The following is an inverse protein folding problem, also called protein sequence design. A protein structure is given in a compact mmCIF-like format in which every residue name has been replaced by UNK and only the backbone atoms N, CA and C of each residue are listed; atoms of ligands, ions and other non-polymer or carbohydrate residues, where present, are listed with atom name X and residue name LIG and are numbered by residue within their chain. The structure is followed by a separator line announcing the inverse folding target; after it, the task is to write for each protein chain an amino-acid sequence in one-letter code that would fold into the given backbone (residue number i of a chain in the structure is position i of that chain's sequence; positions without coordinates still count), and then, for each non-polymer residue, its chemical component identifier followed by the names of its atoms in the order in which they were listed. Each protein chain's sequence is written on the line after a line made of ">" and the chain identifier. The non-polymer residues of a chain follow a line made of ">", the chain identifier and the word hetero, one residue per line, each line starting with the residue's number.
data_IF_409676318907
#
_entry.id   IF_409676318907
#
_cell.length_a   1.000
_cell.length_b   1.000
_cell.length_c   1.000
_cell.angle_alpha   90.00
_cell.angle_beta   90.00
_cell.angle_gamma   90.00
#
_symmetry.space_group_name_H-M   'P 1'
#
loop_
_entity.id
_entity.type
_entity.pdbx_description
1 polymer ?
#
# COMPACT_ATOMS: atom_id res chain seq x y z
N UNK A 1 21.82 -9.57 8.98
CA UNK A 1 22.28 -8.11 9.60
C UNK A 1 21.25 -7.75 10.50
N UNK A 2 21.93 -6.45 11.03
CA UNK A 2 20.69 -5.68 12.07
C UNK A 2 19.26 -5.43 10.91
N UNK A 3 18.33 -5.34 11.88
CA UNK A 3 17.11 -5.27 11.42
C UNK A 3 16.85 -3.65 11.72
N UNK A 4 16.01 -2.96 10.74
CA UNK A 4 16.24 -1.55 10.65
C UNK A 4 14.74 -1.30 11.98
N UNK A 5 14.08 -0.25 12.36
CA UNK A 5 12.95 0.11 12.69
C UNK A 5 11.53 -0.75 11.89
N UNK A 6 11.61 -0.21 10.67
CA UNK A 6 11.22 -0.55 9.72
C UNK A 6 10.45 -1.98 9.45
N UNK A 7 11.23 -2.59 9.78
CA UNK A 7 11.39 -4.21 9.52
C UNK A 7 10.36 -4.58 10.75
N UNK A 8 10.76 -4.32 11.98
CA UNK A 8 10.47 -4.40 13.46
C UNK A 8 9.11 -4.30 13.43
N UNK A 9 8.69 -3.20 13.06
CA UNK A 9 7.07 -2.72 12.70
C UNK A 9 6.14 -3.78 11.26
N UNK A 10 7.09 -3.87 10.18
CA UNK A 10 6.82 -4.80 9.15
C UNK A 10 6.16 -5.97 9.66
N UNK A 11 7.00 -6.29 11.09
CA UNK A 11 6.54 -7.98 11.17
C UNK A 11 5.42 -7.98 12.09
N UNK A 12 5.13 -7.14 13.36
CA UNK A 12 4.33 -7.09 13.91
C UNK A 12 3.13 -6.58 13.75
N UNK A 13 3.22 -5.70 12.39
CA UNK A 13 1.73 -5.51 11.35
C UNK A 13 1.77 -6.82 11.09
N UNK A 14 2.22 -7.78 10.31
CA UNK A 14 2.13 -8.60 9.40
C UNK A 14 1.60 -9.69 10.02
N UNK A 15 1.69 -9.73 10.91
CA UNK A 15 1.43 -10.63 12.31
C UNK A 15 0.05 -10.61 12.63
N UNK A 16 -0.66 -9.48 13.06
CA UNK A 16 -1.62 -8.83 13.21
C UNK A 16 -2.82 -8.70 11.66
N UNK A 17 -2.35 -8.40 10.97
CA UNK A 17 -2.95 -8.40 9.70
C UNK A 17 -3.12 -9.86 9.06
N UNK A 18 -2.38 -10.42 9.92
CA UNK A 18 -2.45 -12.45 9.38
C UNK A 18 -3.59 -12.85 10.18
N UNK A 19 -3.27 -12.45 11.30
CA UNK A 19 -4.66 -12.94 12.35
C UNK A 19 -5.93 -12.30 11.95
N UNK A 20 -6.32 -11.14 11.30
CA UNK A 20 -7.59 -10.49 10.77
C UNK A 20 -7.87 -11.10 9.27
N UNK A 21 -6.64 -11.61 8.55
CA UNK A 21 -6.82 -12.04 7.58
C UNK A 21 -6.29 -13.72 7.15
N UNK A 22 -6.72 -15.08 7.72
CA UNK A 22 -5.76 -15.67 7.60
C UNK A 22 -5.55 -16.48 6.15
N UNK A 23 -5.94 -16.34 5.23
CA UNK A 23 -6.39 -16.90 4.06
C UNK A 23 -6.31 -15.76 2.75
N UNK A 24 -5.88 -14.75 3.44
CA UNK A 24 -5.20 -13.84 2.10
C UNK A 24 -3.95 -13.41 2.29
N UNK A 25 -3.65 -13.58 0.86
CA UNK A 25 -2.16 -12.27 1.01
C UNK A 25 -1.86 -11.65 0.93
N UNK A 26 -0.92 -11.20 1.92
CA UNK A 26 -0.84 -9.78 2.08
C UNK A 26 0.30 -9.33 1.37
N UNK A 27 0.31 -7.88 1.07
CA UNK A 27 0.98 -7.46 0.26
C UNK A 27 1.96 -6.09 0.84
N UNK A 28 2.97 -5.80 0.61
CA UNK A 28 4.09 -4.85 1.78
C UNK A 28 4.25 -3.56 1.00
N UNK A 29 3.75 -3.07 1.61
CA UNK A 29 4.05 -1.09 0.40
C UNK A 29 4.27 -0.22 1.13
N UNK A 30 5.18 1.04 0.97
CA UNK A 30 5.46 2.45 1.17
C UNK A 30 4.36 3.46 0.56
N UNK A 31 3.73 4.29 0.86
CA UNK A 31 2.81 5.08 0.08
C UNK A 31 3.23 6.38 0.40
N UNK A 32 3.68 6.40 -1.29
CA UNK A 32 4.52 8.02 -1.70
C UNK A 32 3.51 9.05 -1.07
N UNK A 33 3.97 10.64 -1.15
CA UNK A 33 3.14 11.69 -0.36
C UNK A 33 1.77 11.85 -1.14
N UNK A 34 1.80 11.91 -2.59
CA UNK A 34 0.88 11.91 -3.51
C UNK A 34 -0.25 10.61 -2.89
N UNK A 35 0.25 9.48 -2.85
CA UNK A 35 -0.83 8.48 -2.06
C UNK A 35 -1.35 8.48 -0.60
N UNK A 36 -0.73 9.36 0.12
CA UNK A 36 -1.08 9.71 1.40
C UNK A 36 -1.97 10.31 1.05
N UNK A 37 -1.93 11.51 0.34
CA UNK A 37 -2.84 12.35 0.04
C UNK A 37 -4.14 11.63 0.06
N UNK A 38 -4.44 10.93 -1.43
CA UNK A 38 -5.05 10.26 -1.77
C UNK A 38 -5.83 8.88 -0.89
N UNK A 39 -5.20 8.23 -0.10
CA UNK A 39 -5.76 7.41 1.17
C UNK A 39 -6.58 8.34 2.04
N UNK A 40 -5.95 9.76 2.41
CA UNK A 40 -6.68 10.21 3.62
C UNK A 40 -7.69 11.00 2.80
N UNK A 41 -8.15 11.19 1.50
CA UNK A 41 -9.39 11.73 0.85
C UNK A 41 -10.34 10.57 0.75
N UNK A 42 -9.89 9.20 0.49
CA UNK A 42 -10.84 7.77 0.47
C UNK A 42 -10.91 7.45 1.69
N UNK A 43 -10.66 7.62 3.01
CA UNK A 43 -10.71 6.76 4.06
C UNK A 43 -12.05 7.22 4.50
N UNK A 44 -13.00 7.92 3.98
CA UNK A 44 -14.58 8.40 4.01
C UNK A 44 -14.78 7.33 5.12
N UNK A 45 -14.82 8.31 6.45
CA UNK A 45 -15.77 7.85 7.89
C UNK A 45 -16.00 7.17 8.92
N UNK A 46 -15.01 5.77 8.42
CA UNK A 46 -14.72 4.88 9.51
C UNK A 46 -14.32 4.60 10.56
N UNK A 47 -12.70 5.45 10.98
CA UNK A 47 -11.55 4.99 11.49
C UNK A 47 -11.57 5.89 12.50
N UNK A 48 -12.47 6.86 12.98
CA UNK A 48 -12.65 7.46 14.59
C UNK A 48 -11.13 7.56 15.24
N UNK A 49 -10.53 9.06 14.35
CA UNK A 49 -9.39 9.94 14.90
C UNK A 49 -8.00 9.44 14.69
N UNK A 50 -7.75 8.60 13.93
CA UNK A 50 -6.49 8.57 13.19
C UNK A 50 -6.00 8.57 11.70
N UNK A 51 -5.13 9.12 11.24
CA UNK A 51 -5.07 9.66 9.89
C UNK A 51 -3.76 9.55 8.96
N UNK A 52 -3.12 8.44 8.30
CA UNK A 52 -2.00 8.33 7.70
C UNK A 52 -1.29 9.46 7.74
N UNK A 53 -0.35 9.68 8.58
CA UNK A 53 0.75 10.66 8.40
C UNK A 53 1.10 11.43 7.04
N UNK A 54 0.89 12.82 6.48
CA UNK A 54 1.64 13.24 5.37
C UNK A 54 2.81 13.45 5.21
N UNK A 55 3.53 13.79 6.29
CA UNK A 55 5.22 13.82 6.04
C UNK A 55 5.66 12.73 7.10
N UNK A 56 7.16 12.39 6.15
CA UNK A 56 7.82 11.14 6.73
C UNK A 56 7.40 9.87 5.61
N UNK A 57 7.77 8.62 6.13
CA UNK A 57 7.18 7.50 5.72
C UNK A 57 5.76 6.64 5.89
N UNK A 58 5.26 6.38 5.23
CA UNK A 58 4.01 5.34 5.55
C UNK A 58 4.32 4.25 4.86
N UNK A 59 4.69 2.97 5.75
CA UNK A 59 4.66 1.41 5.13
C UNK A 59 2.99 1.21 5.62
N UNK A 60 2.41 0.20 4.81
CA UNK A 60 1.17 -0.18 5.25
C UNK A 60 1.11 -1.58 4.82
N UNK A 61 0.82 -2.56 5.20
CA UNK A 61 0.51 -4.14 4.72
C UNK A 61 -1.10 -4.08 3.87
N UNK A 62 -1.05 -4.54 2.74
CA UNK A 62 -2.54 -4.16 2.05
C UNK A 62 -2.94 -5.46 1.65
N UNK A 63 -4.06 -5.80 1.61
CA UNK A 63 -4.76 -6.85 1.26
C UNK A 63 -6.04 -6.72 0.34
N UNK A 64 -6.40 -7.80 -0.47
CA UNK A 64 -7.50 -7.96 -1.29
C UNK A 64 -8.23 -8.55 -0.58
N UNK A 65 -9.55 -8.50 -0.06
CA UNK A 65 -10.55 -9.04 0.37
C UNK A 65 -12.08 -8.10 0.38
N UNK A 66 -13.13 -9.56 0.56
CA UNK A 66 -14.53 -8.77 0.85
C UNK A 66 -14.83 -7.93 -0.47
N UNK A 67 -13.85 -7.59 -2.27
CA UNK A 67 -14.36 -6.72 -2.90
C UNK A 67 -13.25 -5.29 -2.39
N UNK A 68 -12.29 -5.19 -1.69
CA UNK A 68 -11.95 -4.24 -1.76
C UNK A 68 -10.09 -4.58 -1.11
N UNK A 69 -10.06 -3.42 -1.38
CA UNK A 69 -8.27 -3.22 -1.24
C UNK A 69 -8.36 -2.46 0.16
N UNK A 70 -7.69 -3.27 1.04
CA UNK A 70 -8.04 -2.47 2.74
C UNK A 70 -6.35 -2.12 2.91
N UNK A 71 -5.63 -1.00 3.39
CA UNK A 71 -4.58 -0.74 4.03
C UNK A 71 -4.49 -0.74 5.42
N UNK A 72 -3.80 -1.54 5.59
CA UNK A 72 -3.49 -1.88 7.65
C UNK A 72 -2.44 -0.44 7.70
N UNK A 73 -1.85 0.23 8.57
CA UNK A 73 -0.69 1.20 9.06
C UNK A 73 -0.88 0.78 10.59
N UNK A 74 -0.12 1.14 10.98
CA UNK A 74 1.12 1.00 12.37
C UNK A 74 1.51 -0.43 12.54
N UNK A 75 1.60 -0.62 14.06
CA UNK A 75 2.14 -1.98 14.40
C UNK A 75 1.34 -2.29 15.70
N UNK A 76 0.76 -1.66 16.71
CA UNK A 76 0.38 -2.41 18.41
C UNK A 76 -0.88 -0.46 18.01
N UNK A 77 -1.95 -1.25 17.87
CA UNK A 77 -2.73 -2.33 17.44
C UNK A 77 -2.37 -1.36 15.81
N UNK A 78 -2.75 -2.71 15.22
CA UNK A 78 -2.74 -2.70 13.71
C UNK A 78 -3.80 -1.77 13.18
N UNK A 79 -4.64 -0.79 12.66
CA UNK A 79 -5.42 0.31 12.02
C UNK A 79 -6.12 -0.10 10.57
N UNK A 80 -7.03 -0.24 10.08
CA UNK A 80 -7.36 0.38 8.68
C UNK A 80 -7.57 1.65 8.53
N UNK A 81 -6.24 1.60 7.83
CA UNK A 81 -6.18 3.53 7.18
C UNK A 81 -7.11 3.85 5.88
N UNK A 82 -7.47 2.52 5.50
CA UNK A 82 -8.00 3.02 3.77
C UNK A 82 -8.46 1.76 3.66
N UNK A 83 -10.12 1.58 2.54
CA UNK A 83 -10.70 0.58 1.93
C UNK A 83 -11.52 1.44 0.85
N UNK A 84 -10.48 0.38 -0.14
CA UNK A 84 -10.92 1.02 -1.38
C UNK A 84 -11.75 0.12 -2.08
N UNK A 85 -12.94 0.16 -2.82
CA UNK A 85 -13.61 -1.16 -3.58
C UNK A 85 -12.54 -1.37 -4.87
N UNK A 86 -12.82 -2.70 -5.10
CA UNK A 86 -11.91 -2.77 -6.10
C UNK A 86 -12.33 -2.61 -7.63
N UNK A 87 -13.83 -2.54 -7.45
CA UNK A 87 -14.71 -1.76 -8.63
C UNK A 87 -14.21 -0.90 -8.89
N UNK A 88 -13.66 0.23 -7.90
CA UNK A 88 -13.34 1.55 -8.40
C UNK A 88 -11.96 2.02 -8.83
N UNK A 89 -11.02 0.67 -8.90
CA UNK A 89 -9.84 0.67 -9.58
C UNK A 89 -10.24 0.26 -11.27
N UNK A 90 -9.66 2.04 -11.65
CA UNK A 90 -9.90 1.14 -13.34
C UNK A 90 -8.78 1.29 -13.96
N UNK A 91 -7.42 1.38 -13.39
CA UNK A 91 -6.21 1.09 -14.27
C UNK A 91 -4.76 0.73 -13.08
N UNK A 92 -3.84 -0.24 -13.83
CA UNK A 92 -2.57 -0.57 -13.17
C UNK A 92 -1.73 -0.45 -14.35
N UNK A 93 -1.44 0.80 -13.26
CA UNK A 93 -0.09 1.22 -14.30
C UNK A 93 1.53 1.45 -13.26
N UNK A 94 2.91 1.96 -14.06
CA UNK A 94 3.69 2.35 -13.38
C UNK A 94 3.70 3.55 -13.36
N UNK A 95 4.24 4.13 -12.23
CA UNK A 95 5.23 5.48 -11.98
C UNK A 95 6.32 5.68 -11.90
N UNK A 96 7.14 7.06 -11.76
CA UNK A 96 8.33 6.70 -11.24
C UNK A 96 8.36 7.83 -9.93
N UNK A 97 9.00 8.04 -8.84
CA UNK A 97 9.29 8.97 -7.84
C UNK A 97 10.45 9.82 -8.38
N UNK A 98 10.81 10.89 -8.38
CA UNK A 98 11.62 11.81 -8.27
C UNK A 98 12.86 11.60 -7.30
N UNK A 99 13.29 11.16 -6.47
CA UNK A 99 14.43 11.44 -5.60
C UNK A 99 15.60 11.98 -5.45
N UNK A 100 15.20 13.12 -4.42
CA UNK A 100 16.70 14.14 -4.23
C UNK A 100 18.08 13.27 -4.70
N UNK A 101 18.66 11.77 -4.49
CA UNK A 101 19.46 11.66 -4.35
C UNK A 101 20.30 10.69 -5.25
N UNK A 102 20.91 10.73 -6.20
CA UNK A 102 21.76 9.94 -7.09
C UNK A 102 21.43 8.46 -7.05
N UNK A 103 20.01 8.11 -6.84
CA UNK A 103 19.69 6.93 -6.75
C UNK A 103 19.01 7.07 -8.46
N UNK A 104 18.93 6.18 -9.12
CA UNK A 104 17.91 5.97 -10.37
C UNK A 104 16.36 5.86 -10.03
N UNK A 105 15.53 6.40 -10.80
CA UNK A 105 14.12 6.96 -10.22
C UNK A 105 13.60 5.57 -9.43
N UNK A 106 13.15 5.47 -8.42
CA UNK A 106 11.97 4.13 -7.84
C UNK A 106 11.03 3.49 -9.00
N UNK A 107 10.75 2.71 -9.46
CA UNK A 107 9.91 2.19 -10.03
C UNK A 107 8.72 2.06 -8.39
N UNK A 108 7.32 2.39 -9.24
CA UNK A 108 6.20 2.71 -7.91
C UNK A 108 5.11 1.63 -9.45
N UNK A 109 4.50 1.32 -7.93
CA UNK A 109 2.72 0.36 -8.72
C UNK A 109 2.03 1.51 -8.82
N UNK A 110 0.99 2.07 -9.71
CA UNK A 110 0.65 2.88 -10.02
C UNK A 110 -1.25 2.34 -9.95
N UNK A 111 -2.24 2.33 -8.70
CA UNK A 111 -3.61 1.94 -9.27
C UNK A 111 -4.53 3.27 -9.08
N UNK A 112 -5.23 3.96 -10.48
CA UNK A 112 -5.83 4.37 -10.93
C UNK A 112 -7.69 4.12 -10.16
N UNK A 113 -7.70 4.94 -9.38
CA UNK A 113 -9.12 4.96 -8.38
C UNK A 113 -10.23 5.92 -9.44
N UNK A 114 -11.07 5.50 -9.68
CA UNK A 114 -12.42 6.48 -9.85
C UNK A 114 -13.51 6.35 -9.32
N UNK A 115 -13.34 7.71 -8.82
CA UNK A 115 -14.64 8.83 -7.96
C UNK A 115 -15.72 9.24 -9.29
N UNK A 116 -16.39 9.09 -8.73
CA UNK A 116 -18.05 9.66 -9.27
C UNK A 116 -17.67 11.29 -9.53
N UNK A 117 -17.82 11.74 -10.59
CA UNK A 117 -17.47 13.09 -11.02
C UNK A 117 -16.31 13.84 -10.53
N UNK A 118 -15.30 13.07 -10.64
CA UNK A 118 -14.02 13.71 -11.02
C UNK A 118 -13.07 12.94 -11.66
N UNK A 119 -11.69 13.27 -11.88
CA UNK A 119 -10.69 12.82 -12.62
C UNK A 119 -10.14 11.44 -11.86
N UNK A 120 -9.57 10.64 -12.06
CA UNK A 120 -9.16 9.64 -11.54
C UNK A 120 -8.05 9.60 -10.56
N UNK A 121 -8.07 9.51 -9.45
CA UNK A 121 -6.65 9.34 -8.49
C UNK A 121 -5.95 8.60 -8.45
N UNK A 122 -4.42 9.00 -8.79
CA UNK A 122 -3.79 7.61 -8.95
C UNK A 122 -2.82 7.65 -7.19
N UNK A 123 -2.69 6.37 -7.15
CA UNK A 123 -2.72 5.65 -6.04
C UNK A 123 -0.93 5.11 -6.35
N UNK A 124 0.31 6.20 -6.06
CA UNK A 124 1.48 5.54 -6.32
C UNK A 124 1.80 5.11 -5.11
N UNK A 125 2.90 3.61 -5.23
CA UNK A 125 2.92 2.97 -4.11
C UNK A 125 4.08 2.12 -4.40
N UNK A 126 5.11 2.26 -3.45
CA UNK A 126 6.61 1.23 -3.36
C UNK A 126 6.25 0.17 -3.35
N UNK A 127 6.78 -0.83 -3.36
CA UNK A 127 6.53 -2.40 -3.43
C UNK A 127 7.52 -3.11 -2.50
N UNK A 128 7.61 -3.87 -1.68
CA UNK A 128 8.01 -4.37 -1.01
C UNK A 128 8.01 -6.13 -0.84
N UNK A 129 8.81 -6.72 -0.80
CA UNK A 129 8.85 -8.55 -0.64
C UNK A 129 9.30 -8.23 0.82
N UNK A 130 8.87 -9.29 1.39
CA UNK A 130 8.44 -9.47 3.15
C UNK A 130 9.09 -11.17 3.01
N UNK A 131 10.01 -11.27 4.00
CA UNK A 131 10.49 -12.74 3.95
C UNK A 131 10.40 -13.25 5.34
N UNK A 132 9.32 -12.33 6.03
CA UNK A 132 9.01 -12.50 7.29
C UNK A 132 9.84 -11.76 8.54
N UNK A 133 11.30 -11.25 8.06
CA UNK A 133 11.91 -10.71 8.93
C UNK A 133 12.03 -9.25 8.58
N UNK A 134 12.37 -9.00 7.33
CA UNK A 134 12.84 -7.83 6.90
C UNK A 134 12.34 -7.14 5.11
N UNK A 135 11.85 -6.40 5.33
CA UNK A 135 11.35 -5.57 3.70
C UNK A 135 12.16 -5.98 2.57
N UNK A 136 12.11 -5.92 1.57
CA UNK A 136 13.02 -6.15 0.41
C UNK A 136 12.45 -4.84 -0.72
N UNK A 137 13.03 -4.09 -0.74
CA UNK A 137 12.16 -3.09 -2.19
C UNK A 137 12.59 -4.19 -3.60
N UNK A 138 11.27 -4.05 -3.96
CA UNK A 138 10.97 -4.92 -5.31
C UNK A 138 11.21 -3.74 -6.41
N UNK A 139 12.01 -4.19 -7.32
CA UNK A 139 12.43 -3.37 -8.29
C UNK A 139 12.11 -3.65 -9.75
N UNK A 140 11.15 -4.79 -10.07
CA UNK A 140 10.46 -5.93 -11.04
C UNK A 140 9.13 -4.86 -11.00
N UNK A 141 8.95 -4.13 -11.38
CA UNK A 141 7.61 -3.48 -11.93
C UNK A 141 6.49 -4.05 -12.29
N UNK A 142 7.03 -4.58 -13.51
CA UNK A 142 6.27 -5.23 -14.58
C UNK A 142 5.76 -6.44 -14.19
N UNK A 143 6.53 -7.55 -13.51
CA UNK A 143 5.86 -8.67 -12.64
C UNK A 143 4.88 -7.72 -11.22
N UNK A 144 5.25 -7.49 -10.34
CA UNK A 144 4.24 -6.64 -9.74
C UNK A 144 2.71 -6.23 -10.78
N UNK A 145 2.91 -5.22 -11.54
CA UNK A 145 1.91 -5.04 -12.51
C UNK A 145 0.97 -6.16 -12.75
N UNK A 146 1.30 -7.36 -13.59
CA UNK A 146 0.79 -8.45 -13.47
C UNK A 146 0.09 -9.28 -12.35
N UNK A 147 0.24 -9.18 -11.43
CA UNK A 147 0.32 -10.06 -9.75
C UNK A 147 -1.10 -9.06 -9.49
N UNK A 148 -0.94 -7.45 -9.53
CA UNK A 148 -1.74 -6.86 -8.87
C UNK A 148 -3.12 -6.83 -10.16
N UNK A 149 -2.81 -6.95 -11.23
CA UNK A 149 -3.99 -6.78 -12.51
C UNK A 149 -4.43 -8.49 -12.19
N UNK A 150 -3.91 -9.60 -11.85
CA UNK A 150 -4.84 -11.15 -11.54
C UNK A 150 -5.58 -10.36 -10.39
N UNK A 151 -5.38 -9.88 -8.77
CA UNK A 151 -5.47 -9.89 -7.93
C UNK A 151 -7.03 -9.31 -7.61
N UNK A 152 -7.11 -8.16 -8.48
CA UNK A 152 -8.37 -7.27 -8.27
C UNK A 152 -9.24 -7.55 -9.39
N UNK A 153 -8.64 -8.83 -10.63
CA UNK A 153 -9.24 -9.22 -11.62
C UNK A 153 -10.31 -10.30 -10.69
N UNK A 154 -9.83 -10.48 -9.55
CA UNK A 154 -10.71 -11.80 -8.87
C UNK A 154 -12.03 -11.87 -8.05
#
# INVERSE_FOLDING_TARGET
>A
MPTTTHDEKATARDAEVAALHPDVARHHVRATFPARIVLRAVEKQETGEKKLPVVGDSYLTVVVAGGSILFYADEDPVWLAASIPTAQVVGVGSATEPVIEAQPFVPLLRLSISEPGTEPLDLDLELFEFDGVALHRQTDIADAQAQWRALLAA
#
